data_IF_723804776390
#
_entry.id   IF_723804776390
#
_cell.length_a   1.000
_cell.length_b   1.000
_cell.length_c   1.000
_cell.angle_alpha   90.00
_cell.angle_beta   90.00
_cell.angle_gamma   90.00
#
_symmetry.space_group_name_H-M   'P 1'
#
loop_
_entity.id
_entity.type
_entity.pdbx_description
1 polymer ?
#
# COMPACT_ATOMS: atom_id res chain seq x y z
N UNK A 1 -5.65 -19.40 -9.52
CA UNK A 1 -5.29 -18.73 -10.54
C UNK A 1 -5.98 -17.18 -11.08
N UNK A 2 -7.19 -16.88 -10.53
CA UNK A 2 -8.02 -15.89 -10.99
C UNK A 2 -7.47 -14.54 -9.88
N UNK A 3 -7.45 -15.74 -8.50
CA UNK A 3 -6.82 -14.67 -7.27
C UNK A 3 -5.58 -14.60 -7.33
N UNK A 4 -5.00 -15.10 -7.86
CA UNK A 4 -3.11 -15.05 -7.63
C UNK A 4 -2.61 -13.66 -8.96
N UNK A 5 -3.68 -13.83 -10.25
CA UNK A 5 -3.51 -12.49 -10.85
C UNK A 5 -3.77 -11.41 -10.60
N UNK A 6 -5.05 -11.16 -9.84
CA UNK A 6 -5.09 -9.72 -8.74
C UNK A 6 -4.09 -9.84 -7.94
N UNK A 7 -3.11 -10.03 -7.32
CA UNK A 7 -2.37 -10.08 -6.57
C UNK A 7 -1.21 -9.57 -7.41
N UNK A 8 -0.70 -10.24 -8.38
CA UNK A 8 -0.23 -9.71 -9.30
C UNK A 8 0.31 -8.72 -9.97
N UNK A 9 -1.22 -7.69 -10.36
CA UNK A 9 -1.48 -6.50 -11.14
C UNK A 9 -1.54 -5.75 -9.57
N UNK A 10 -2.41 -6.02 -8.10
CA UNK A 10 -1.89 -5.21 -7.17
C UNK A 10 -0.87 -4.22 -7.14
N UNK A 11 0.37 -5.36 -6.69
CA UNK A 11 2.07 -5.80 -6.71
C UNK A 11 2.54 -4.77 -7.47
N UNK A 12 1.95 -4.82 -8.51
CA UNK A 12 2.67 -4.45 -9.76
C UNK A 12 2.51 -2.31 -9.31
N UNK A 13 1.07 -2.44 -10.02
CA UNK A 13 0.70 -0.80 -9.58
C UNK A 13 1.14 -0.53 -8.10
N UNK A 14 1.31 -1.14 -7.00
CA UNK A 14 1.43 -0.31 -5.58
C UNK A 14 2.66 -0.12 -5.62
N UNK A 15 3.70 -1.01 -6.29
CA UNK A 15 4.98 -1.27 -6.52
C UNK A 15 5.43 0.09 -7.49
N UNK A 16 5.30 0.15 -8.47
CA UNK A 16 5.23 1.38 -9.67
C UNK A 16 4.79 2.63 -8.70
N UNK A 17 4.03 2.48 -8.22
CA UNK A 17 3.50 3.90 -7.45
C UNK A 17 4.70 4.57 -6.37
N UNK A 18 5.24 3.24 -5.96
CA UNK A 18 6.25 3.93 -5.23
C UNK A 18 7.77 3.93 -5.91
N UNK A 19 8.17 2.94 -6.96
CA UNK A 19 9.12 4.09 -7.94
C UNK A 19 9.13 4.98 -8.26
N UNK A 20 8.10 5.01 -9.21
CA UNK A 20 8.03 6.01 -9.72
C UNK A 20 6.76 7.45 -9.42
N UNK A 21 7.10 7.97 -8.31
CA UNK A 21 6.03 8.51 -7.73
C UNK A 21 5.69 10.14 -8.20
N UNK A 22 4.41 10.30 -8.57
CA UNK A 22 3.91 11.43 -8.91
C UNK A 22 2.98 11.88 -7.86
N UNK A 23 2.32 13.42 -7.42
CA UNK A 23 1.83 13.94 -6.71
C UNK A 23 0.25 13.02 -6.85
N UNK A 24 -0.66 12.80 -7.68
CA UNK A 24 -1.84 11.96 -8.05
C UNK A 24 -1.55 10.41 -6.96
N UNK A 25 -0.37 9.97 -8.06
CA UNK A 25 -0.34 8.81 -7.56
C UNK A 25 -0.19 8.45 -6.07
N UNK A 26 0.84 9.54 -5.46
CA UNK A 26 0.84 9.75 -3.94
C UNK A 26 -0.22 10.06 -2.87
N UNK A 27 -0.65 10.92 -3.40
CA UNK A 27 -1.66 11.19 -2.60
C UNK A 27 -3.41 9.77 -3.01
N UNK A 28 -3.25 9.07 -3.92
CA UNK A 28 -3.82 7.79 -3.95
C UNK A 28 -3.15 6.84 -3.26
N UNK A 29 -2.03 6.29 -3.18
CA UNK A 29 -1.33 5.73 -1.59
C UNK A 29 -1.81 5.79 -0.81
N UNK A 30 -1.61 7.18 -0.45
CA UNK A 30 -1.93 7.95 1.02
C UNK A 30 -3.35 7.43 1.33
N UNK A 31 -4.44 7.49 0.61
CA UNK A 31 -5.55 7.75 1.14
C UNK A 31 -5.87 5.84 0.96
N UNK A 32 -5.07 4.89 -0.09
CA UNK A 32 -4.92 3.53 0.37
C UNK A 32 -4.50 3.20 1.74
N UNK A 33 -3.78 3.82 2.18
CA UNK A 33 -2.73 3.50 3.28
C UNK A 33 -3.39 4.16 4.70
N UNK A 34 -3.95 5.34 4.78
CA UNK A 34 -4.98 5.15 6.18
C UNK A 34 -6.29 4.76 5.84
N UNK A 35 -6.80 4.38 4.60
CA UNK A 35 -8.23 3.83 4.93
C UNK A 35 -8.20 2.34 5.15
N UNK A 36 -7.15 2.19 5.06
CA UNK A 36 -7.15 0.12 5.30
C UNK A 36 -5.79 0.27 6.20
N UNK A 37 -5.18 0.76 6.79
CA UNK A 37 -4.08 0.65 7.96
C UNK A 37 -3.16 0.22 7.49
N UNK A 38 -2.66 0.45 6.36
CA UNK A 38 -1.36 -0.15 5.89
C UNK A 38 -0.29 0.49 5.35
N UNK A 39 0.56 -0.02 5.12
CA UNK A 39 2.32 1.18 5.13
C UNK A 39 2.42 0.08 4.00
N UNK A 40 3.13 0.79 2.58
CA UNK A 40 3.94 0.40 1.62
C UNK A 40 3.19 -1.25 1.23
N UNK A 41 4.35 -1.58 0.19
CA UNK A 41 3.70 -2.72 -0.68
C UNK A 41 3.71 -3.81 0.66
N UNK A 42 4.48 -4.70 0.82
CA UNK A 42 4.98 -5.27 1.80
C UNK A 42 5.14 -4.96 3.55
N UNK A 43 5.52 -3.39 3.40
CA UNK A 43 5.29 -3.24 4.97
C UNK A 43 6.36 -1.67 5.14
N UNK A 44 6.55 -0.99 5.79
CA UNK A 44 6.71 0.25 6.05
C UNK A 44 8.64 0.53 5.53
N UNK A 45 8.91 -1.24 5.34
CA UNK A 45 10.51 -0.75 4.91
C UNK A 45 10.84 -0.19 3.51
N UNK A 46 9.54 -0.44 2.60
CA UNK A 46 9.51 0.00 1.42
C UNK A 46 9.64 1.31 1.53
N UNK A 47 9.48 2.41 2.22
CA UNK A 47 9.97 3.53 2.02
C UNK A 47 11.46 3.72 2.92
N UNK A 48 12.27 2.84 3.46
CA UNK A 48 13.19 2.82 3.58
C UNK A 48 13.74 3.80 4.90
N UNK A 49 12.92 4.16 6.14
CA UNK A 49 12.47 4.64 6.97
C UNK A 49 12.02 6.48 6.72
N UNK A 50 11.89 6.47 5.55
CA UNK A 50 11.14 8.19 5.41
C UNK A 50 9.91 7.68 5.14
N UNK A 51 9.06 6.74 6.27
CA UNK A 51 7.68 6.81 6.47
C UNK A 51 6.47 8.01 6.35
N UNK A 52 5.84 7.85 5.20
CA UNK A 52 4.86 8.95 5.04
C UNK A 52 3.56 8.77 6.16
N UNK A 53 3.09 10.30 6.42
CA UNK A 53 2.64 10.35 7.39
C UNK A 53 0.95 9.55 7.18
N UNK A 54 0.71 9.20 6.05
CA UNK A 54 -0.05 8.58 5.98
C UNK A 54 -0.23 6.78 5.94
N UNK A 55 0.84 6.73 6.24
CA UNK A 55 1.50 5.12 7.27
C UNK A 55 1.22 5.22 9.08
N UNK A 56 0.28 6.28 9.42
CA UNK A 56 0.76 6.16 10.81
C UNK A 56 -0.67 6.72 11.40
N UNK A 57 -1.07 6.45 13.25
CA UNK A 57 -1.94 6.84 13.61
C UNK A 57 -1.23 7.00 14.91
N UNK A 58 -1.25 8.96 14.90
CA UNK A 58 -0.06 9.54 16.01
C UNK A 58 0.99 8.89 16.00
N UNK A 59 1.80 7.86 16.56
CA UNK A 59 3.26 7.74 16.78
C UNK A 59 3.29 6.34 16.39
N UNK A 60 2.21 5.58 16.29
CA UNK A 60 2.43 4.19 15.87
C UNK A 60 2.18 3.89 14.74
N UNK A 61 2.76 3.21 13.14
CA UNK A 61 3.04 3.29 12.23
C UNK A 61 2.29 1.95 11.99
N UNK A 62 1.61 1.72 10.97
CA UNK A 62 1.41 0.52 10.20
C UNK A 62 1.94 -0.68 9.91
N UNK A 63 2.29 -1.76 10.37
CA UNK A 63 3.41 -2.57 10.42
C UNK A 63 2.80 -3.65 8.86
N UNK A 64 1.40 -3.59 8.84
CA UNK A 64 0.93 -4.18 7.37
C UNK A 64 1.33 -3.86 6.07
N UNK A 65 1.45 -4.66 5.19
CA UNK A 65 1.89 -4.16 4.01
C UNK A 65 0.66 -3.61 2.97
N UNK A 66 0.10 -3.06 2.37
CA UNK A 66 -0.96 -2.78 1.27
C UNK A 66 -1.46 -3.58 0.57
N UNK A 67 -0.60 -4.23 -0.26
CA UNK A 67 -0.62 -5.68 -0.55
C UNK A 67 -1.62 -6.33 -0.42
N UNK A 68 -1.38 -6.99 0.34
CA UNK A 68 -2.19 -7.88 1.55
C UNK A 68 -3.36 -7.64 2.31
N UNK A 69 -3.61 -6.43 2.34
CA UNK A 69 -4.72 -5.31 2.96
C UNK A 69 -5.77 -5.33 2.15
N UNK A 70 -5.65 -4.81 0.68
CA UNK A 70 -6.02 -4.36 0.01
C UNK A 70 -6.46 -5.14 -1.01
N UNK A 71 -5.53 -6.52 -1.56
CA UNK A 71 -6.48 -7.22 -2.30
C UNK A 71 -6.87 -8.45 -1.28
N UNK A 72 -6.44 -8.44 -0.75
CA UNK A 72 -8.10 -9.23 0.38
C UNK A 72 -9.19 -8.65 0.39
N UNK A 73 -9.41 -7.30 0.60
CA UNK A 73 -10.53 -6.74 0.02
C UNK A 73 -11.32 -6.47 -1.25
N UNK A 74 -10.26 -6.72 -2.27
CA UNK A 74 -10.87 -7.32 -3.93
C UNK A 74 -11.57 -7.93 -3.57
N UNK A 75 -10.67 -9.34 -3.28
CA UNK A 75 -11.30 -11.08 -3.20
C UNK A 75 -12.43 -10.97 -2.41
N UNK A 76 -12.91 -10.06 -1.74
CA UNK A 76 -13.82 -10.24 -0.96
C UNK A 76 -15.67 -9.26 -1.76
N UNK A 77 -15.47 -8.26 -2.52
CA UNK A 77 -16.43 -7.83 -2.76
C UNK A 77 -16.19 -8.07 -4.54
#
# INVERSE_FOLDING_TARGET
VYKDKIDDEINTLMTGALENPNEEITATMDKIQTSFHCCGVKGPDDYKGNVPASCKEGQEVYVQGCLSVFSAFLKRN
#
